data_IF_460745665956
#
_entry.id   IF_460745665956
#
_cell.length_a   1.000
_cell.length_b   1.000
_cell.length_c   1.000
_cell.angle_alpha   90.00
_cell.angle_beta   90.00
_cell.angle_gamma   90.00
#
_symmetry.space_group_name_H-M   'P 1'
#
loop_
_entity.id
_entity.type
_entity.pdbx_description
1 polymer ?
#
# COMPACT_ATOMS: atom_id res chain seq x y z
N UNK A 1 2.57 5.36 8.48
CA UNK A 1 2.64 3.80 8.61
C UNK A 1 1.87 3.01 7.28
N UNK A 2 1.75 2.12 7.54
CA UNK A 2 1.50 1.21 6.31
C UNK A 2 1.23 -0.09 7.47
N UNK A 3 -0.27 -0.45 8.00
CA UNK A 3 -0.15 -1.95 8.88
C UNK A 3 0.01 -1.31 9.94
N UNK A 4 -0.12 -0.37 10.67
CA UNK A 4 0.35 0.17 11.91
C UNK A 4 2.10 -0.28 12.11
N UNK A 5 2.89 -0.13 11.19
CA UNK A 5 4.15 -0.52 10.99
C UNK A 5 5.17 1.08 10.52
N UNK A 6 5.93 1.65 10.66
CA UNK A 6 6.85 2.80 10.43
C UNK A 6 7.25 2.47 8.88
N UNK A 7 7.16 3.07 7.79
CA UNK A 7 7.49 2.96 6.82
C UNK A 7 7.80 4.37 5.91
N UNK A 8 9.14 3.79 5.12
CA UNK A 8 9.26 5.19 4.07
C UNK A 8 8.26 5.14 2.72
N UNK A 9 7.68 6.37 2.78
CA UNK A 9 6.98 6.73 1.53
C UNK A 9 7.74 7.50 0.77
N UNK A 10 7.32 7.63 -0.64
CA UNK A 10 7.96 8.96 -1.29
C UNK A 10 6.71 9.95 -1.61
N UNK A 11 7.11 10.90 -0.56
CA UNK A 11 6.21 11.95 -0.72
C UNK A 11 6.25 13.28 -1.16
N UNK A 12 7.90 13.60 -1.48
CA UNK A 12 8.33 14.34 -1.63
C UNK A 12 7.93 15.51 -2.82
N UNK A 13 7.38 14.30 -3.88
CA UNK A 13 7.28 15.52 -5.14
C UNK A 13 5.71 16.06 -4.86
N UNK A 14 4.84 15.44 -3.78
CA UNK A 14 3.72 16.30 -3.64
C UNK A 14 3.81 17.83 -3.29
N UNK A 15 4.70 18.28 -2.31
CA UNK A 15 5.47 19.34 -2.25
C UNK A 15 5.11 20.85 -3.57
N UNK A 16 5.77 19.86 -4.53
CA UNK A 16 5.44 20.31 -5.59
C UNK A 16 4.33 21.00 -6.35
N UNK A 17 3.25 19.92 -6.05
CA UNK A 17 1.92 20.61 -6.71
C UNK A 17 1.18 21.24 -5.36
N UNK A 18 1.88 21.70 -4.26
CA UNK A 18 0.94 22.93 -3.32
C UNK A 18 0.43 23.88 -4.00
N UNK A 19 1.64 24.32 -4.82
CA UNK A 19 1.36 25.48 -5.50
C UNK A 19 0.35 25.82 -6.38
N UNK A 20 0.00 25.13 -6.67
CA UNK A 20 -1.52 24.55 -7.59
C UNK A 20 -2.86 24.60 -6.63
N UNK A 21 -3.34 25.22 -7.21
CA UNK A 21 -4.74 24.89 -6.46
C UNK A 21 -5.79 23.72 -7.14
N UNK A 22 -4.82 22.87 -7.10
CA UNK A 22 -5.17 21.82 -7.20
C UNK A 22 -5.57 20.54 -6.27
N UNK A 23 -6.37 19.31 -6.77
CA UNK A 23 -6.70 18.08 -5.94
C UNK A 23 -5.87 16.96 -5.82
N UNK A 24 -5.90 16.09 -5.41
CA UNK A 24 -5.01 14.87 -5.28
C UNK A 24 -6.14 14.21 -5.71
N UNK A 25 -5.55 12.75 -6.45
CA UNK A 25 -6.73 11.90 -6.64
C UNK A 25 -6.54 10.75 -6.55
N UNK A 26 -6.62 9.68 -6.31
CA UNK A 26 -6.43 7.91 -6.04
C UNK A 26 -7.55 7.37 -6.32
N UNK A 27 -6.91 6.75 -7.42
CA UNK A 27 -7.58 5.01 -7.82
C UNK A 27 -7.10 3.52 -7.23
N UNK A 28 -7.44 2.03 -7.49
CA UNK A 28 -6.78 1.61 -7.85
C UNK A 28 -7.86 0.36 -8.80
N UNK A 29 -6.74 -0.33 -9.71
CA UNK A 29 -7.15 -1.26 -10.24
C UNK A 29 -6.94 -2.57 -10.10
N UNK A 30 -8.04 -3.28 -10.03
CA UNK A 30 -8.24 -4.54 -9.55
C UNK A 30 -8.36 -5.16 -10.82
N UNK A 31 -7.66 -6.62 -10.57
CA UNK A 31 -7.75 -7.12 -11.71
C UNK A 31 -8.84 -8.24 -11.15
N UNK A 32 -10.07 -8.49 -12.33
CA UNK A 32 -10.74 -9.32 -12.82
C UNK A 32 -10.32 -10.78 -13.38
N UNK A 33 -10.82 -11.85 -12.42
CA UNK A 33 -10.41 -13.66 -12.82
C UNK A 33 -8.61 -13.23 -13.41
N UNK A 34 -8.26 -14.12 -14.55
CA UNK A 34 -7.24 -14.49 -15.26
C UNK A 34 -6.74 -13.75 -16.43
N UNK A 35 -8.09 -12.88 -16.70
CA UNK A 35 -8.43 -12.00 -17.96
C UNK A 35 -7.40 -10.60 -17.73
N UNK A 36 -7.22 -9.80 -18.94
CA UNK A 36 -6.87 -8.75 -19.00
C UNK A 36 -7.81 -7.75 -18.28
N UNK A 37 -8.55 -7.66 -17.33
CA UNK A 37 -9.74 -7.35 -17.30
C UNK A 37 -9.35 -6.64 -15.64
N UNK A 38 -9.68 -5.04 -15.58
CA UNK A 38 -9.45 -4.31 -14.61
C UNK A 38 -10.93 -3.90 -13.78
N UNK A 39 -10.98 -3.72 -12.96
CA UNK A 39 -12.14 -2.91 -12.21
C UNK A 39 -11.58 -1.67 -11.67
N UNK A 40 -11.88 -0.46 -11.97
CA UNK A 40 -11.20 0.37 -10.97
C UNK A 40 -11.99 1.11 -9.93
N UNK A 41 -11.35 0.91 -9.06
CA UNK A 41 -11.86 1.46 -7.74
C UNK A 41 -11.38 2.33 -6.70
N UNK A 42 -12.23 3.98 -7.26
CA UNK A 42 -11.97 5.06 -6.92
C UNK A 42 -13.09 6.01 -7.58
N UNK A 43 -13.00 7.40 -7.60
CA UNK A 43 -11.53 8.24 -7.09
C UNK A 43 -12.15 8.92 -5.70
N UNK A 44 -10.90 8.41 -5.09
CA UNK A 44 -10.88 9.49 -3.41
C UNK A 44 -10.12 10.42 -3.71
N UNK A 45 -10.62 11.64 -3.47
CA UNK A 45 -10.04 13.00 -3.78
C UNK A 45 -9.19 13.68 -2.28
N UNK A 46 -8.26 14.30 -2.14
CA UNK A 46 -8.35 15.18 -1.35
C UNK A 46 -7.75 16.52 -1.50
N UNK A 47 -7.61 17.32 -0.64
CA UNK A 47 -7.11 18.95 -0.79
C UNK A 47 -5.59 19.17 -0.31
N UNK A 48 -4.92 19.61 -0.96
CA UNK A 48 -3.68 20.57 -0.09
C UNK A 48 -4.06 21.55 0.66
N UNK A 49 -3.60 20.99 2.24
CA UNK A 49 -3.62 22.35 2.98
C UNK A 49 -1.99 23.28 2.50
N UNK A 50 -3.14 24.36 2.31
CA UNK A 50 -1.79 25.23 1.96
C UNK A 50 -1.25 25.97 2.55
N UNK A 51 -1.96 26.22 3.74
CA UNK A 51 -1.54 26.86 4.77
C UNK A 51 -0.31 25.96 5.79
N UNK A 52 -0.59 24.65 5.82
CA UNK A 52 0.61 23.51 6.59
C UNK A 52 2.20 24.07 6.10
N UNK A 53 2.56 23.32 7.02
CA UNK A 53 4.53 23.38 6.76
C UNK A 53 4.50 22.32 5.43
N UNK A 54 5.10 22.49 4.34
CA UNK A 54 4.98 21.51 3.49
C UNK A 54 5.16 19.93 3.72
N UNK A 55 6.15 19.80 4.30
CA UNK A 55 6.55 18.03 5.01
C UNK A 55 5.62 17.71 5.58
N UNK A 56 4.98 18.79 6.55
CA UNK A 56 3.34 18.08 7.40
C UNK A 56 2.47 17.63 6.34
N UNK A 57 2.28 18.76 5.53
CA UNK A 57 0.90 18.37 4.55
C UNK A 57 1.24 16.74 3.45
N UNK A 58 2.87 17.20 3.14
CA UNK A 58 3.44 15.47 1.98
C UNK A 58 3.21 14.51 3.12
N UNK A 59 3.74 14.53 4.90
CA UNK A 59 3.34 13.63 5.07
C UNK A 59 2.00 12.79 5.59
N UNK A 60 0.70 13.98 5.84
CA UNK A 60 -0.20 13.61 5.82
C UNK A 60 -1.24 12.78 4.67
N UNK A 61 -0.80 13.61 3.35
CA UNK A 61 -1.32 13.16 1.89
C UNK A 61 -0.75 11.82 2.26
N UNK A 62 0.55 11.51 2.41
CA UNK A 62 1.24 10.21 1.49
C UNK A 62 0.53 9.26 3.09
N UNK A 63 0.52 9.23 4.43
CA UNK A 63 -0.11 8.76 4.97
C UNK A 63 -2.10 8.32 4.71
N UNK A 64 -2.55 9.36 3.97
CA UNK A 64 -3.81 9.09 3.21
C UNK A 64 -3.87 8.24 2.11
N UNK A 65 -2.80 8.39 1.64
CA UNK A 65 -2.51 7.10 0.25
C UNK A 65 -2.60 5.62 1.16
N UNK A 66 -1.69 6.30 2.33
CA UNK A 66 -1.57 4.52 2.51
C UNK A 66 -2.74 3.84 3.33
N UNK A 67 -3.26 4.97 3.93
CA UNK A 67 -4.37 4.53 4.66
C UNK A 67 -5.48 3.73 3.75
N UNK A 68 -5.98 4.43 2.44
CA UNK A 68 -6.76 3.68 1.35
C UNK A 68 -5.78 2.69 1.18
N UNK A 69 -4.81 2.71 0.62
CA UNK A 69 -4.19 1.04 0.01
C UNK A 69 -4.25 -0.09 1.26
N UNK A 70 -4.13 0.48 2.35
CA UNK A 70 -4.68 -0.90 3.55
C UNK A 70 -5.41 -1.45 3.01
N UNK A 71 -6.95 -0.87 3.28
CA UNK A 71 -8.22 -0.67 3.12
C UNK A 71 -8.10 -1.95 1.70
N UNK A 72 -7.90 -1.55 0.61
CA UNK A 72 -7.21 -2.45 -0.78
C UNK A 72 -6.72 -3.72 -0.26
N UNK A 73 -5.95 -3.44 0.58
CA UNK A 73 -4.68 -4.36 0.66
C UNK A 73 -5.47 -5.68 1.52
N UNK A 74 -6.28 -5.01 2.37
CA UNK A 74 -7.33 -5.98 3.19
C UNK A 74 -8.29 -6.98 2.33
N UNK A 75 -9.20 -5.89 1.20
CA UNK A 75 -9.97 -6.80 0.66
C UNK A 75 -9.51 -7.49 -0.46
N UNK A 76 -8.12 -7.02 -1.43
CA UNK A 76 -7.60 -8.25 -2.38
C UNK A 76 -6.27 -8.24 -2.14
N UNK A 77 -5.99 -9.03 -0.69
CA UNK A 77 -4.67 -9.55 -0.15
C UNK A 77 -3.52 -10.08 -1.54
N UNK A 78 -4.41 -10.73 -2.05
CA UNK A 78 -3.98 -11.57 -3.19
C UNK A 78 -3.18 -11.04 -4.26
N UNK A 79 -3.56 -9.74 -4.76
CA UNK A 79 -3.16 -8.50 -5.56
C UNK A 79 -2.40 -7.52 -5.49
N UNK A 80 -2.07 -7.97 -3.79
CA UNK A 80 -0.73 -6.34 -3.36
C UNK A 80 0.38 -7.64 -3.70
N UNK A 81 1.56 -6.85 -3.81
CA UNK A 81 2.89 -7.23 -4.68
C UNK A 81 3.88 -7.61 -3.22
N UNK A 82 3.14 -8.42 -2.45
CA UNK A 82 3.97 -8.86 -1.17
C UNK A 82 5.45 -9.26 -1.18
N UNK A 83 5.64 -9.43 -2.61
CA UNK A 83 7.32 -9.27 -2.55
C UNK A 83 8.39 -8.12 -2.62
N UNK A 84 7.41 -7.22 -2.64
CA UNK A 84 8.15 -5.56 -2.39
C UNK A 84 8.50 -5.40 -1.12
N UNK A 85 9.76 -5.40 -0.92
CA UNK A 85 10.14 -4.94 0.72
C UNK A 85 9.87 -3.73 1.21
N UNK A 86 8.44 -3.33 1.04
CA UNK A 86 8.32 -2.03 1.85
C UNK A 86 8.68 -1.30 2.78
N UNK A 87 9.13 -2.63 4.10
CA UNK A 87 9.38 -2.20 5.54
C UNK A 87 10.87 -2.23 5.40
N UNK A 88 11.70 -2.53 4.77
CA UNK A 88 12.81 -1.92 4.87
C UNK A 88 13.71 -1.13 5.57
N UNK A 89 13.39 -0.09 5.29
CA UNK A 89 14.01 0.94 5.45
C UNK A 89 12.99 1.21 7.49
N UNK A 90 13.90 1.31 8.30
CA UNK A 90 13.42 1.17 9.83
C UNK A 90 14.12 2.19 10.23
N UNK A 91 13.62 2.88 11.36
CA UNK A 91 14.15 3.40 12.39
C UNK A 91 15.48 2.73 12.94
N UNK A 92 16.75 3.54 13.19
CA UNK A 92 17.70 3.37 13.55
C UNK A 92 17.48 2.59 14.99
N UNK A 93 18.52 1.51 14.84
CA UNK A 93 18.04 0.74 16.25
C UNK A 93 17.12 -0.27 16.06
N UNK A 94 16.27 -0.23 15.30
CA UNK A 94 14.84 -1.27 15.04
C UNK A 94 15.50 -2.56 14.15
N UNK A 95 14.76 -3.80 14.93
CA UNK A 95 14.91 -5.05 14.16
C UNK A 95 14.75 -5.27 12.34
N UNK A 96 15.49 -5.73 11.42
CA UNK A 96 15.04 -6.03 10.11
C UNK A 96 13.76 -6.80 10.21
N UNK A 97 12.89 -6.57 9.98
CA UNK A 97 11.40 -7.75 9.66
C UNK A 97 11.88 -8.74 8.39
N UNK A 98 13.12 -8.97 8.10
CA UNK A 98 13.45 -9.50 6.48
C UNK A 98 14.71 -10.58 7.15
N UNK A 99 15.41 -10.79 8.15
CA UNK A 99 16.45 -10.82 8.87
C UNK A 99 16.64 -13.09 7.79
N UNK A 100 15.37 -13.49 8.61
CA UNK A 100 14.77 -14.83 8.59
C UNK A 100 14.01 -15.31 7.03
N UNK A 101 14.45 -14.31 6.28
CA UNK A 101 13.80 -14.81 4.50
C UNK A 101 14.66 -16.10 3.97
N UNK A 102 13.90 -17.01 3.99
CA UNK A 102 14.47 -17.96 3.48
C UNK A 102 14.81 -19.52 3.91
N UNK A 103 14.09 -19.47 5.32
CA UNK A 103 13.36 -20.49 6.40
C UNK A 103 12.27 -20.85 5.42
N UNK A 104 11.72 -22.23 5.92
CA UNK A 104 10.28 -22.56 5.62
C UNK A 104 9.74 -21.92 6.68
N UNK A 105 8.58 -21.29 5.92
CA UNK A 105 7.18 -20.89 6.10
C UNK A 105 6.75 -21.38 7.22
N UNK A 106 6.19 -21.32 8.66
CA UNK A 106 5.76 -22.43 9.92
C UNK A 106 4.39 -22.58 9.07
N UNK A 107 4.23 -24.28 9.63
CA UNK A 107 3.04 -25.12 8.93
C UNK A 107 1.95 -24.42 9.34
N UNK A 108 1.81 -23.36 11.11
CA UNK A 108 1.01 -22.92 11.45
C UNK A 108 0.45 -21.57 10.69
N UNK A 109 0.98 -20.88 9.90
CA UNK A 109 0.97 -19.96 9.26
C UNK A 109 0.40 -20.18 8.01
N UNK A 110 0.73 -20.98 7.67
CA UNK A 110 -0.05 -21.58 6.22
C UNK A 110 -1.10 -22.29 6.45
N UNK A 111 -1.87 -22.55 7.99
CA UNK A 111 -3.12 -23.52 8.37
C UNK A 111 -4.15 -21.98 8.63
N UNK A 112 -5.90 -22.09 7.75
CA UNK A 112 -5.94 -21.17 7.42
C UNK A 112 -6.05 -19.88 6.66
N UNK A 113 -5.02 -20.24 5.83
CA UNK A 113 -5.14 -19.17 4.48
C UNK A 113 -6.47 -19.08 3.57
N UNK A 114 -6.96 -18.35 3.50
CA UNK A 114 -8.55 -18.22 2.69
C UNK A 114 -8.04 -19.17 2.19
N UNK A 115 -8.88 -19.61 1.02
CA UNK A 115 -8.34 -20.55 -0.65
C UNK A 115 -8.41 -19.05 -1.44
N UNK A 116 -7.65 -19.52 -2.08
CA UNK A 116 -7.12 -18.47 -3.09
C UNK A 116 -8.49 -17.94 -3.92
N UNK A 117 -8.79 -16.76 -4.31
CA UNK A 117 -10.13 -16.65 -4.35
C UNK A 117 -10.20 -16.68 -5.80
N UNK A 118 -9.04 -17.22 -6.49
CA UNK A 118 -9.02 -17.52 -7.91
C UNK A 118 -9.14 -19.25 -8.05
N UNK A 119 -10.14 -19.70 -8.14
CA UNK A 119 -9.20 -21.31 -8.38
C UNK A 119 -8.44 -21.46 -9.04
N UNK A 120 -7.46 -22.47 -9.07
CA UNK A 120 -6.89 -22.69 -10.22
C UNK A 120 -7.40 -22.65 -11.85
N UNK A 121 -6.93 -22.27 -12.69
CA UNK A 121 -7.72 -22.95 -14.21
C UNK A 121 -7.93 -24.70 -14.00
N UNK A 122 -8.98 -24.96 -13.91
CA UNK A 122 -9.27 -26.24 -14.29
C UNK A 122 -8.45 -26.60 -15.84
N UNK A 123 -7.77 -27.64 -15.43
CA UNK A 123 -7.07 -28.06 -16.71
C UNK A 123 -8.12 -28.89 -18.06
#
# INVERSE_FOLDING_TARGET
SFFGHAVSSQVEHLQAYRRFNARIATGFAVRQGFDFRFEFVGLWEERFNAEADPVEEAMRLGQWYNDLLEEMVREYPEQYLWAHRRFASRPAGAPSLYQDLGGPVAKSALNGQPQPPIPPRGR
#
